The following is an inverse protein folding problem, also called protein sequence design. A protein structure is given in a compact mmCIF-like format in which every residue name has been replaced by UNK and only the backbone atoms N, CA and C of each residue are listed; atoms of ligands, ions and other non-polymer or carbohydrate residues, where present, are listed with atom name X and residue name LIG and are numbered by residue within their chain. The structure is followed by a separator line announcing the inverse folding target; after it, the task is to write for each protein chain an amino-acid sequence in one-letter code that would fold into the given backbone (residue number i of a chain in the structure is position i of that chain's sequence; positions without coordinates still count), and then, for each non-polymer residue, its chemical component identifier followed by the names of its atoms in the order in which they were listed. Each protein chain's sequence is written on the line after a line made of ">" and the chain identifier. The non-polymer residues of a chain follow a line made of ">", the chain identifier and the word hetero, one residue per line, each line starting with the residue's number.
data_IF_293516443373
#
_entry.id   IF_293516443373
#
_cell.length_a   1.000
_cell.length_b   1.000
_cell.length_c   1.000
_cell.angle_alpha   90.00
_cell.angle_beta   90.00
_cell.angle_gamma   90.00
#
_symmetry.space_group_name_H-M   'P 1'
#
loop_
_entity.id
_entity.type
_entity.pdbx_description
1 polymer ?
#
# COMPACT_ATOMS: atom_id res chain seq x y z
N UNK A 1 20.71 -7.99 5.88
CA UNK A 1 19.54 -6.94 5.57
C UNK A 1 19.49 -6.65 3.71
N UNK A 2 18.92 -7.31 2.94
CA UNK A 2 19.09 -7.87 1.52
C UNK A 2 18.55 -6.95 0.80
N UNK A 3 19.84 -5.71 0.43
CA UNK A 3 19.07 -4.47 -0.47
C UNK A 3 19.01 -4.66 -1.58
N UNK A 4 17.68 -5.28 -2.37
CA UNK A 4 17.20 -5.33 -3.34
C UNK A 4 16.22 -4.40 -3.54
N UNK A 5 16.20 -3.30 -3.67
CA UNK A 5 15.39 -2.27 -4.04
C UNK A 5 14.88 -2.39 -5.19
N UNK A 6 14.80 -3.50 -5.85
CA UNK A 6 14.06 -3.19 -7.39
C UNK A 6 12.25 -3.64 -6.64
N UNK A 7 11.75 -2.66 -7.03
CA UNK A 7 10.34 -2.98 -6.65
C UNK A 7 9.22 -3.30 -7.79
N UNK A 8 9.78 -4.63 -7.68
CA UNK A 8 8.92 -5.68 -8.41
C UNK A 8 7.50 -5.88 -7.42
N UNK A 9 6.28 -6.06 -8.11
CA UNK A 9 4.96 -6.12 -7.46
C UNK A 9 5.37 -7.75 -7.21
N UNK A 10 4.33 -7.36 -5.34
CA UNK A 10 4.35 -8.67 -5.43
C UNK A 10 2.72 -9.63 -5.54
N UNK A 11 2.66 -9.09 -6.57
CA UNK A 11 1.00 -9.68 -6.71
C UNK A 11 1.36 -10.59 -8.27
N UNK A 12 2.45 -9.55 -9.12
CA UNK A 12 2.54 -10.33 -10.60
C UNK A 12 3.89 -10.70 -10.93
N UNK A 13 4.61 -9.94 -9.91
CA UNK A 13 6.49 -9.51 -10.75
C UNK A 13 6.42 -8.12 -11.62
N UNK A 14 5.69 -7.72 -11.82
CA UNK A 14 5.81 -5.89 -12.85
C UNK A 14 6.41 -5.06 -12.41
N UNK A 15 6.59 -4.09 -13.17
CA UNK A 15 7.80 -2.84 -12.82
C UNK A 15 6.73 -2.03 -11.40
N UNK A 16 7.05 -1.60 -10.45
CA UNK A 16 6.44 -0.84 -9.51
C UNK A 16 7.09 0.62 -9.74
N UNK A 17 6.32 1.96 -10.05
CA UNK A 17 6.41 3.19 -9.70
C UNK A 17 6.18 3.87 -8.89
N UNK A 18 6.88 5.13 -7.84
CA UNK A 18 7.44 5.79 -7.13
C UNK A 18 5.96 7.08 -7.73
N UNK A 19 4.72 7.07 -7.23
CA UNK A 19 3.56 7.51 -7.06
C UNK A 19 3.16 8.46 -6.04
N UNK A 20 3.17 9.65 -6.36
CA UNK A 20 1.99 10.38 -5.15
C UNK A 20 0.32 10.03 -5.71
N UNK A 21 -0.09 9.83 -4.39
CA UNK A 21 -1.69 9.55 -4.24
C UNK A 21 -2.04 10.89 -4.25
N UNK A 22 -3.45 11.03 -4.46
CA UNK A 22 -4.09 12.46 -3.73
C UNK A 22 -5.74 11.83 -3.34
N UNK A 23 -5.70 12.06 -2.10
CA UNK A 23 -6.82 11.63 -1.35
C UNK A 23 -7.73 12.97 -1.26
N UNK A 24 -9.39 12.95 -0.21
CA UNK A 24 -10.31 14.11 -0.19
C UNK A 24 -9.15 14.98 0.74
N UNK A 25 -8.49 14.21 1.67
CA UNK A 25 -8.01 14.93 2.84
C UNK A 25 -6.44 15.02 3.23
N UNK A 26 -5.79 13.82 2.54
CA UNK A 26 -4.73 13.58 2.35
C UNK A 26 -4.12 12.96 0.90
N UNK A 27 -2.74 13.54 1.21
CA UNK A 27 -1.65 13.24 0.22
C UNK A 27 -0.42 12.38 0.47
N UNK A 28 -0.09 11.40 -0.03
CA UNK A 28 0.88 10.73 0.30
C UNK A 28 1.69 10.06 -1.19
N UNK A 29 2.91 9.67 -0.74
CA UNK A 29 3.63 8.25 -1.84
C UNK A 29 3.79 7.33 -1.73
N UNK A 30 3.64 6.45 -2.72
CA UNK A 30 3.55 4.88 -2.75
C UNK A 30 4.03 4.04 -3.99
N UNK A 31 4.21 3.12 -3.85
CA UNK A 31 4.35 2.30 -5.28
C UNK A 31 3.16 1.23 -6.12
N UNK A 32 3.10 1.94 -7.09
CA UNK A 32 1.80 1.38 -7.56
C UNK A 32 2.56 0.66 -9.30
N UNK A 33 2.19 -0.30 -8.95
CA UNK A 33 2.16 -1.27 -10.16
C UNK A 33 2.08 -1.11 -11.64
N UNK A 34 2.92 -0.50 -12.80
CA UNK A 34 2.16 -0.36 -14.08
C UNK A 34 1.33 -1.70 -14.49
N UNK A 35 1.39 -2.57 -14.74
CA UNK A 35 0.84 -3.84 -15.14
C UNK A 35 -0.49 -3.89 -14.35
N UNK A 36 -0.40 -4.90 -12.24
CA UNK A 36 -1.66 -4.88 -12.11
C UNK A 36 -2.58 -3.91 -11.47
N UNK A 37 -2.08 -2.79 -10.80
CA UNK A 37 -2.45 -1.57 -9.91
C UNK A 37 -2.01 -2.07 -8.48
N UNK A 38 -1.17 -3.03 -8.32
CA UNK A 38 -0.79 -3.15 -7.23
C UNK A 38 -0.31 -1.96 -6.14
N UNK A 39 -0.91 -1.60 -5.16
CA UNK A 39 -0.01 -0.82 -4.47
C UNK A 39 0.44 -1.05 -3.10
N UNK A 40 1.96 -0.90 -2.98
CA UNK A 40 2.63 -1.18 -2.30
C UNK A 40 3.13 -0.24 -1.25
N UNK A 41 2.91 -0.12 0.40
CA UNK A 41 3.33 1.13 1.18
C UNK A 41 3.44 -0.08 2.47
N UNK A 42 4.11 0.47 3.83
CA UNK A 42 4.22 -0.27 4.45
C UNK A 42 3.13 -0.01 5.46
N UNK A 43 2.17 0.89 5.40
CA UNK A 43 1.00 0.94 6.27
C UNK A 43 -0.27 -0.16 5.39
N UNK A 44 -0.54 0.34 4.12
CA UNK A 44 -1.24 -0.33 3.01
C UNK A 44 -0.89 -1.77 3.33
N UNK A 45 0.30 -2.50 3.58
CA UNK A 45 1.06 -4.25 4.13
C UNK A 45 0.40 -3.68 4.85
N UNK A 46 1.02 -3.22 6.39
CA UNK A 46 0.26 -3.36 7.62
C UNK A 46 -1.12 -4.03 7.23
N UNK A 47 -1.95 -2.78 7.27
CA UNK A 47 -3.72 -2.73 7.02
C UNK A 47 -4.17 -3.90 6.42
N UNK A 48 -3.20 -4.20 5.24
CA UNK A 48 -3.91 -5.93 4.66
C UNK A 48 -3.55 -6.98 5.30
N UNK A 49 -2.27 -7.12 6.19
CA UNK A 49 -2.15 -8.26 7.08
C UNK A 49 -3.22 -8.32 8.52
N UNK A 50 -3.40 -7.11 8.95
CA UNK A 50 -4.65 -7.19 9.94
C UNK A 50 -5.58 -7.15 9.56
N UNK A 51 -6.47 -7.07 8.46
CA UNK A 51 -7.41 -8.03 7.86
C UNK A 51 -7.56 -9.18 7.52
N UNK A 52 -6.21 -9.57 7.26
CA UNK A 52 -5.86 -11.33 6.94
C UNK A 52 -5.94 -11.85 8.18
N UNK A 53 -5.62 -11.18 9.62
CA UNK A 53 -5.64 -11.86 10.61
C UNK A 53 -7.01 -11.86 11.30
N UNK A 54 -7.90 -11.58 10.73
CA UNK A 54 -9.29 -11.01 11.39
C UNK A 54 -9.71 -10.16 12.65
N UNK A 55 -8.28 -9.18 12.42
CA UNK A 55 -8.06 -8.34 13.65
C UNK A 55 -8.95 -6.87 13.09
N UNK A 56 -10.30 -6.78 13.77
CA UNK A 56 -11.21 -5.44 13.07
C UNK A 56 -9.96 -4.32 13.71
N UNK A 57 -9.41 -3.72 12.82
CA UNK A 57 -8.97 -2.46 13.14
C UNK A 57 -10.26 -1.51 13.25
N UNK A 58 -9.76 -0.67 14.71
CA UNK A 58 -10.57 0.29 15.32
C UNK A 58 -10.46 1.64 14.43
N UNK A 59 -10.94 1.35 13.47
CA UNK A 59 -11.00 2.84 12.69
C UNK A 59 -12.24 3.43 13.41
N UNK A 60 -11.52 4.39 13.95
CA UNK A 60 -12.51 5.71 14.93
C UNK A 60 -13.08 6.23 13.60
N UNK A 61 -14.21 5.89 12.71
CA UNK A 61 -14.92 6.98 12.26
C UNK A 61 -15.28 7.81 13.19
N UNK A 62 -14.30 9.18 13.06
CA UNK A 62 -15.21 10.34 13.23
C UNK A 62 -15.98 10.78 12.69
N UNK A 63 -17.17 10.40 12.77
CA UNK A 63 -18.60 10.99 11.66
C UNK A 63 -18.53 12.79 12.21
N UNK A 64 -18.71 13.35 11.92
CA UNK A 64 -18.95 14.96 11.63
C UNK A 64 -20.14 15.01 10.98
#
# INVERSE_FOLDING_TARGET
>A
MDKSLFSKCPRCGGTLAYVNFYGSHEQFWGWKCLICGEIVDPVILTNRQLMRSGQSINVRRTKS
#
